data_IF_037467088351
#
_entry.id   IF_037467088351
#
_cell.length_a   1.000
_cell.length_b   1.000
_cell.length_c   1.000
_cell.angle_alpha   90.00
_cell.angle_beta   90.00
_cell.angle_gamma   90.00
#
_symmetry.space_group_name_H-M   'P 1'
#
loop_
_entity.id
_entity.type
_entity.pdbx_description
1 polymer ?
#
# COMPACT_ATOMS: atom_id res chain seq x y z
N UNK A 1 22.18 5.50 7.55
CA UNK A 1 21.03 5.26 8.61
C UNK A 1 21.10 5.11 10.17
N UNK A 2 20.00 5.61 10.55
CA UNK A 2 19.90 6.36 11.87
C UNK A 2 20.02 4.96 12.37
N UNK A 3 21.14 5.07 13.41
CA UNK A 3 21.46 3.91 14.56
C UNK A 3 19.60 3.28 15.42
N UNK A 4 19.23 2.52 15.70
CA UNK A 4 18.31 2.36 15.98
C UNK A 4 18.13 3.42 17.21
N UNK A 5 17.29 3.74 18.29
CA UNK A 5 17.61 3.80 19.89
C UNK A 5 17.40 2.58 20.49
N UNK A 6 18.03 2.31 21.68
CA UNK A 6 17.67 0.91 22.34
C UNK A 6 16.33 0.53 21.89
N UNK A 7 15.64 0.13 21.09
CA UNK A 7 14.45 -0.74 21.42
C UNK A 7 14.37 -2.11 21.66
N UNK A 8 13.54 -2.04 22.52
CA UNK A 8 13.60 -4.06 23.03
C UNK A 8 13.25 -4.53 21.44
N UNK A 9 13.73 -6.05 21.59
CA UNK A 9 13.63 -6.78 19.68
C UNK A 9 12.40 -6.92 20.09
N UNK A 10 11.44 -6.60 18.64
CA UNK A 10 10.08 -6.70 17.92
C UNK A 10 10.46 -8.06 17.90
N UNK A 11 9.13 -9.09 18.73
CA UNK A 11 9.13 -10.49 18.59
C UNK A 11 8.66 -11.00 17.38
N UNK A 12 8.84 -12.39 16.82
CA UNK A 12 8.60 -12.58 15.54
C UNK A 12 6.85 -13.12 15.97
N UNK A 13 6.10 -12.87 15.05
CA UNK A 13 4.39 -13.22 15.61
C UNK A 13 4.08 -14.53 15.43
N UNK A 14 3.10 -15.15 15.78
CA UNK A 14 2.68 -16.40 15.67
C UNK A 14 2.16 -16.42 14.01
N UNK A 15 2.32 -17.46 13.87
CA UNK A 15 1.77 -17.61 12.82
C UNK A 15 -0.08 -17.14 12.84
N UNK A 16 -0.87 -16.80 11.59
CA UNK A 16 -2.50 -16.21 12.05
C UNK A 16 -2.66 -17.48 11.71
N UNK A 17 -4.51 -17.29 12.23
CA UNK A 17 -5.09 -18.39 11.53
C UNK A 17 -5.88 -18.30 9.88
N UNK A 18 -6.52 -19.04 9.61
CA UNK A 18 -6.71 -19.12 7.90
C UNK A 18 -6.69 -17.82 7.86
N UNK A 19 -6.45 -16.70 6.53
CA UNK A 19 -7.08 -16.05 6.04
C UNK A 19 -8.16 -16.00 5.35
N UNK A 20 -9.30 -14.74 5.95
CA UNK A 20 -10.34 -14.72 5.03
C UNK A 20 -10.90 -13.17 4.74
N UNK A 21 -11.34 -12.93 3.85
CA UNK A 21 -12.15 -12.02 2.98
C UNK A 21 -12.63 -10.85 4.34
N UNK A 22 -12.62 -9.74 4.15
CA UNK A 22 -13.49 -8.94 5.41
C UNK A 22 -15.04 -8.16 4.72
N UNK A 23 -15.90 -8.57 4.65
CA UNK A 23 -16.78 -7.84 3.93
C UNK A 23 -17.81 -6.97 4.83
N UNK A 24 -18.40 -6.03 5.04
CA UNK A 24 -19.02 -5.85 5.66
C UNK A 24 -19.28 -5.67 7.34
N UNK A 25 -17.90 -5.23 6.76
CA UNK A 25 -17.19 -4.97 8.29
C UNK A 25 -17.32 -6.52 9.57
N UNK A 26 -17.36 -7.61 8.89
CA UNK A 26 -17.17 -9.00 9.10
C UNK A 26 -16.34 -9.93 7.95
N UNK A 27 -15.28 -10.63 8.74
CA UNK A 27 -14.68 -11.80 8.18
C UNK A 27 -15.99 -12.82 7.55
N UNK A 28 -15.74 -13.42 5.72
CA UNK A 28 -16.82 -13.72 5.54
C UNK A 28 -15.93 -15.46 4.88
N UNK A 29 -16.23 -16.04 4.89
CA UNK A 29 -16.00 -17.52 4.31
C UNK A 29 -15.70 -17.27 2.96
N UNK A 30 -15.37 -18.16 2.32
CA UNK A 30 -15.29 -18.17 0.51
C UNK A 30 -16.15 -19.45 0.16
N UNK A 31 -16.78 -19.11 -1.23
CA UNK A 31 -17.88 -19.48 -1.80
C UNK A 31 -17.35 -21.08 -2.69
N UNK A 32 -16.22 -19.75 -2.96
CA UNK A 32 -15.37 -20.76 -3.77
C UNK A 32 -14.61 -21.94 -4.46
N UNK A 33 -14.28 -21.95 -2.15
CA UNK A 33 -13.04 -23.23 -2.20
C UNK A 33 -11.63 -22.85 -2.62
N UNK A 34 -11.44 -21.98 -3.17
CA UNK A 34 -9.74 -21.77 -3.52
C UNK A 34 -9.07 -21.62 -2.34
N UNK A 35 -7.84 -21.50 -2.50
CA UNK A 35 -6.68 -21.41 -1.30
C UNK A 35 -5.87 -21.01 -1.67
N UNK A 36 -4.99 -20.24 -1.18
CA UNK A 36 -3.20 -20.34 -1.43
C UNK A 36 -2.67 -19.62 0.23
N UNK A 37 -1.19 -20.15 -0.11
CA UNK A 37 -0.59 -20.06 0.72
C UNK A 37 0.11 -18.69 0.95
N UNK A 38 0.24 -17.79 2.35
CA UNK A 38 1.08 -16.88 2.33
C UNK A 38 2.19 -17.64 2.95
N UNK A 39 3.88 -17.21 2.65
CA UNK A 39 4.83 -17.35 2.91
C UNK A 39 5.53 -16.83 3.65
N UNK A 40 6.48 -17.06 4.78
CA UNK A 40 7.56 -16.57 4.98
C UNK A 40 8.91 -15.89 4.18
N UNK A 41 9.12 -14.92 3.45
CA UNK A 41 10.04 -14.94 2.21
C UNK A 41 12.14 -15.09 2.71
N UNK A 42 12.00 -15.42 4.02
CA UNK A 42 13.19 -15.06 4.62
C UNK A 42 13.31 -16.88 5.17
N UNK A 43 12.37 -17.61 5.06
CA UNK A 43 12.85 -19.31 5.83
C UNK A 43 11.96 -20.02 4.85
N UNK A 44 10.87 -19.20 3.90
CA UNK A 44 10.28 -20.48 2.68
C UNK A 44 9.33 -21.27 3.57
N UNK A 45 8.80 -20.66 4.73
CA UNK A 45 7.86 -21.32 5.50
C UNK A 45 6.35 -20.81 5.48
N UNK A 46 5.53 -22.10 5.22
CA UNK A 46 3.99 -21.47 4.97
C UNK A 46 3.78 -21.14 6.72
N UNK A 47 3.02 -19.09 5.99
CA UNK A 47 3.09 -18.62 7.19
C UNK A 47 1.11 -19.23 7.69
N UNK A 48 0.65 -19.27 6.75
CA UNK A 48 -0.79 -19.27 6.68
C UNK A 48 -1.76 -19.74 5.12
N UNK A 49 -2.72 -20.60 5.37
CA UNK A 49 -4.01 -20.66 4.63
C UNK A 49 -4.52 -18.95 4.50
N UNK A 50 -4.61 -18.90 3.01
CA UNK A 50 -5.35 -17.74 2.48
C UNK A 50 -7.17 -17.97 1.74
N UNK A 51 -8.17 -18.10 1.82
CA UNK A 51 -9.14 -17.79 1.33
C UNK A 51 -9.12 -16.75 0.20
N UNK A 52 -9.54 -17.42 -1.44
CA UNK A 52 -9.69 -16.44 -2.51
C UNK A 52 -10.91 -16.35 -2.68
N UNK A 53 -11.57 -14.81 -3.48
CA UNK A 53 -12.39 -14.48 -3.43
C UNK A 53 -12.85 -15.38 -4.45
N UNK A 54 -14.13 -15.68 -4.76
CA UNK A 54 -14.67 -15.88 -6.26
C UNK A 54 -15.71 -14.83 -7.03
N UNK A 55 -16.51 -15.23 -7.64
CA UNK A 55 -17.41 -13.64 -8.52
C UNK A 55 -18.48 -13.53 -7.23
N UNK A 56 -18.88 -14.24 -6.15
CA UNK A 56 -20.04 -14.15 -4.57
C UNK A 56 -19.50 -12.91 -3.96
N UNK A 57 -18.38 -13.07 -3.73
CA UNK A 57 -17.62 -12.57 -2.30
C UNK A 57 -17.22 -11.43 -3.21
N UNK A 58 -16.66 -11.40 -4.34
CA UNK A 58 -16.64 -9.48 -5.05
C UNK A 58 -17.82 -9.07 -5.49
N UNK A 59 -18.95 -9.41 -5.56
CA UNK A 59 -20.27 -8.91 -5.87
C UNK A 59 -20.93 -8.48 -4.23
N UNK A 60 -20.76 -9.36 -3.52
CA UNK A 60 -21.19 -9.20 -1.74
C UNK A 60 -20.31 -7.84 -1.01
N UNK A 61 -19.18 -7.73 -1.89
CA UNK A 61 -18.46 -6.48 -1.27
C UNK A 61 -18.83 -5.08 -1.72
N UNK A 62 -18.80 -5.48 -3.31
CA UNK A 62 -19.07 -4.31 -3.99
C UNK A 62 -20.65 -3.73 -3.83
N UNK A 63 -21.86 -4.76 -3.65
CA UNK A 63 -22.84 -4.40 -2.65
C UNK A 63 -22.88 -3.88 -1.55
N UNK A 64 -22.23 -4.44 -0.43
CA UNK A 64 -21.94 -3.76 0.56
C UNK A 64 -21.26 -2.54 0.57
N UNK A 65 -20.39 -2.08 -0.17
CA UNK A 65 -19.49 -1.13 -0.58
C UNK A 65 -20.59 0.26 -0.96
N UNK A 66 -21.19 -0.34 -2.10
CA UNK A 66 -22.74 0.51 -2.73
C UNK A 66 -23.60 0.78 -1.45
N UNK A 67 -23.81 0.17 -0.59
CA UNK A 67 -24.92 0.48 0.53
C UNK A 67 -24.38 1.47 1.57
N UNK A 68 -23.40 0.60 2.01
CA UNK A 68 -22.57 2.51 2.73
C UNK A 68 -22.42 3.45 2.29
N UNK A 69 -22.33 3.23 0.75
CA UNK A 69 -21.59 4.52 0.02
C UNK A 69 -23.04 5.98 0.19
N UNK A 70 -23.91 5.37 0.15
CA UNK A 70 -25.85 5.99 0.48
C UNK A 70 -25.40 7.13 1.73
N UNK A 71 -25.11 6.04 2.74
CA UNK A 71 -24.93 7.43 4.40
C UNK A 71 -23.86 7.64 4.15
N UNK A 72 -22.52 7.31 3.90
CA UNK A 72 -21.02 7.14 4.61
C UNK A 72 -20.57 9.13 3.29
N UNK A 73 -21.02 8.81 2.13
CA UNK A 73 -21.26 10.03 1.33
C UNK A 73 -21.52 11.23 1.77
N UNK A 74 -23.29 11.03 2.63
CA UNK A 74 -23.40 12.07 3.48
C UNK A 74 -23.17 12.39 4.85
N UNK A 75 -22.44 12.08 5.52
CA UNK A 75 -22.09 11.76 6.25
C UNK A 75 -20.63 13.37 6.39
N UNK A 76 -21.00 14.34 7.29
CA UNK A 76 -20.35 15.35 7.58
C UNK A 76 -19.01 15.44 7.20
N UNK A 77 -18.08 16.08 6.54
CA UNK A 77 -16.38 16.05 6.33
C UNK A 77 -15.94 15.58 7.96
N UNK A 78 -16.44 16.73 8.97
CA UNK A 78 -15.89 16.85 10.14
C UNK A 78 -16.05 15.55 10.65
N UNK A 79 -17.33 14.66 10.59
CA UNK A 79 -17.12 13.21 11.31
C UNK A 79 -16.20 12.37 10.75
N UNK A 80 -16.18 12.33 9.29
CA UNK A 80 -15.42 11.53 8.44
C UNK A 80 -13.86 11.63 9.23
N UNK A 81 -13.66 12.49 9.12
CA UNK A 81 -12.42 13.31 10.06
C UNK A 81 -12.23 12.56 11.13
N UNK A 82 -13.21 12.40 12.32
CA UNK A 82 -13.50 12.01 13.70
C UNK A 82 -12.78 10.32 13.36
N UNK A 83 -13.38 10.00 12.96
CA UNK A 83 -13.61 8.05 12.50
C UNK A 83 -12.09 8.05 12.07
N UNK A 84 -11.57 8.99 11.15
CA UNK A 84 -10.16 8.38 10.64
C UNK A 84 -8.69 8.98 11.50
N UNK A 85 -8.80 9.82 12.27
CA UNK A 85 -8.12 10.17 13.42
C UNK A 85 -8.31 9.35 14.11
N UNK A 86 -9.19 8.90 14.80
CA UNK A 86 -9.04 7.65 15.46
C UNK A 86 -9.21 6.54 14.86
N UNK A 87 -8.84 6.08 13.86
CA UNK A 87 -7.97 4.99 13.23
C UNK A 87 -6.10 5.46 12.86
N UNK A 88 -6.06 6.61 12.95
CA UNK A 88 -4.72 6.64 12.82
C UNK A 88 -4.04 6.77 14.36
N UNK A 89 -5.12 7.17 15.36
CA UNK A 89 -4.25 6.73 16.38
C UNK A 89 -4.10 5.14 16.86
N UNK A 90 -5.21 4.47 16.88
CA UNK A 90 -5.01 2.89 16.50
C UNK A 90 -3.86 2.24 15.85
N UNK A 91 -3.48 2.59 14.76
CA UNK A 91 -2.45 2.61 13.76
C UNK A 91 -0.88 2.78 14.68
N UNK A 92 -1.25 3.57 15.16
CA UNK A 92 0.18 3.99 16.05
C UNK A 92 0.11 3.42 17.39
N UNK A 93 -0.63 3.23 17.79
CA UNK A 93 -0.54 2.25 19.23
C UNK A 93 -0.23 1.11 18.87
N UNK A 94 -0.97 0.35 17.25
CA UNK A 94 -0.06 -1.17 17.39
C UNK A 94 0.83 -1.15 16.71
N UNK A 95 1.75 0.00 16.32
CA UNK A 95 2.56 0.16 15.17
C UNK A 95 3.34 -0.56 15.25
N UNK A 96 3.81 -1.78 16.36
CA UNK A 96 5.18 -2.75 16.59
C UNK A 96 4.06 -4.06 16.17
N UNK A 97 3.20 -4.24 16.62
CA UNK A 97 2.16 -5.49 16.27
C UNK A 97 2.40 -5.44 14.29
N UNK A 98 1.84 -4.27 13.86
CA UNK A 98 1.49 -4.42 12.40
C UNK A 98 3.08 -4.33 11.93
N UNK A 99 3.74 -4.12 12.17
CA UNK A 99 4.96 -3.87 11.79
C UNK A 99 5.98 -5.08 11.90
N UNK A 100 5.84 -5.85 12.77
CA UNK A 100 6.27 -7.20 12.67
C UNK A 100 5.46 -8.36 12.07
N UNK A 101 4.10 -8.63 11.41
CA UNK A 101 3.26 -8.99 10.52
C UNK A 101 3.97 -8.29 9.41
N UNK A 102 4.45 -7.44 9.09
CA UNK A 102 4.63 -6.36 7.56
C UNK A 102 6.10 -7.20 7.77
N UNK A 103 6.90 -7.63 8.68
CA UNK A 103 8.14 -8.03 8.37
C UNK A 103 7.92 -9.39 7.75
N UNK A 104 7.13 -10.38 8.77
CA UNK A 104 7.13 -11.51 8.29
C UNK A 104 6.27 -11.52 7.22
N UNK A 105 5.20 -11.09 6.67
CA UNK A 105 4.91 -11.31 5.18
C UNK A 105 5.60 -10.29 3.98
N UNK A 106 6.42 -9.46 3.79
CA UNK A 106 7.31 -8.92 3.34
C UNK A 106 8.57 -9.27 3.25
N UNK A 107 9.17 -9.90 4.38
CA UNK A 107 10.78 -10.43 4.57
C UNK A 107 11.63 -8.75 4.39
N UNK A 108 10.96 -7.43 4.78
CA UNK A 108 11.81 -6.37 5.27
C UNK A 108 12.14 -6.37 6.45
N UNK A 109 13.71 -5.78 6.80
CA UNK A 109 14.02 -5.71 7.96
C UNK A 109 13.14 -4.92 9.12
N UNK A 110 13.07 -5.25 10.37
CA UNK A 110 12.04 -5.05 11.54
C UNK A 110 12.09 -3.32 11.38
N UNK A 111 13.51 -2.71 11.59
CA UNK A 111 14.47 -1.25 11.98
C UNK A 111 13.46 -0.24 10.98
N UNK A 112 13.32 -0.89 9.13
CA UNK A 112 12.32 -0.37 8.26
C UNK A 112 10.55 -0.09 9.18
N UNK A 113 10.67 -1.48 9.16
CA UNK A 113 8.76 -1.44 8.97
C UNK A 113 7.99 -0.89 9.82
N UNK A 114 8.81 -1.06 11.40
CA UNK A 114 8.87 -0.39 12.71
C UNK A 114 8.66 1.30 12.62
N UNK A 115 9.79 1.85 11.51
CA UNK A 115 9.93 3.46 11.73
C UNK A 115 9.80 4.19 10.29
N UNK A 116 9.27 3.19 9.40
CA UNK A 116 8.43 3.70 7.83
C UNK A 116 7.05 3.24 7.66
N UNK A 117 7.03 2.46 7.37
CA UNK A 117 6.00 1.51 6.71
C UNK A 117 4.24 1.85 7.36
N UNK A 118 4.67 1.57 8.89
CA UNK A 118 3.11 1.55 9.41
C UNK A 118 3.22 3.26 10.16
N UNK A 119 4.22 3.96 10.57
CA UNK A 119 4.46 5.34 10.54
C UNK A 119 3.98 6.14 9.63
N UNK A 120 4.52 6.09 8.35
CA UNK A 120 4.17 7.13 7.22
C UNK A 120 2.98 6.70 6.71
N UNK A 121 2.34 5.72 6.42
CA UNK A 121 1.04 4.92 6.51
C UNK A 121 -0.20 5.51 7.75
N UNK A 122 -0.07 5.79 8.36
CA UNK A 122 -0.43 6.58 9.50
C UNK A 122 -0.31 8.05 9.00
N UNK A 123 0.34 8.45 8.94
CA UNK A 123 0.56 9.83 8.36
C UNK A 123 0.08 10.71 7.37
N UNK A 124 -0.36 9.26 6.42
CA UNK A 124 -0.87 9.72 5.10
C UNK A 124 -2.60 9.67 5.43
N UNK A 125 -2.93 8.70 6.58
CA UNK A 125 -4.36 9.13 7.12
C UNK A 125 -4.76 10.03 7.84
N UNK A 126 -3.65 10.55 8.28
CA UNK A 126 -3.97 12.05 9.32
C UNK A 126 -4.00 13.25 8.57
N UNK A 127 -3.14 13.16 7.27
CA UNK A 127 -3.04 14.32 6.53
C UNK A 127 -4.47 14.48 5.59
N UNK A 128 -5.03 13.19 4.93
CA UNK A 128 -6.12 12.96 4.16
C UNK A 128 -7.62 13.51 5.19
N UNK A 129 -7.27 12.46 6.48
CA UNK A 129 -8.38 13.60 7.53
C UNK A 129 -8.71 14.73 7.41
N UNK A 130 -7.35 15.10 7.77
CA UNK A 130 -7.69 16.78 7.90
C UNK A 130 -7.87 17.32 6.99
N UNK A 131 -7.31 16.94 5.37
CA UNK A 131 -8.07 17.78 4.45
C UNK A 131 -9.41 17.54 4.09
N UNK A 132 -10.44 15.98 4.65
CA UNK A 132 -11.49 15.99 4.52
C UNK A 132 -12.70 16.92 4.76
N UNK A 133 -12.27 18.12 5.67
CA UNK A 133 -13.51 19.15 5.36
C UNK A 133 -12.88 20.44 4.85
N UNK A 134 -12.12 19.98 4.18
CA UNK A 134 -10.91 21.60 3.20
C UNK A 134 -11.37 21.00 2.10
N UNK A 135 -12.01 19.84 1.43
CA UNK A 135 -12.41 19.90 -0.12
C UNK A 135 -13.48 20.78 -0.46
N UNK A 136 -13.18 21.38 -0.88
CA UNK A 136 -14.32 22.70 -1.50
C UNK A 136 -14.23 22.95 -2.82
N UNK A 137 -15.15 23.22 -3.11
CA UNK A 137 -15.77 23.45 -4.99
C UNK A 137 -15.43 25.21 -5.13
N UNK A 138 -15.56 25.50 -6.37
CA UNK A 138 -15.94 26.42 -7.13
C UNK A 138 -16.77 27.86 -7.07
N UNK A 139 -16.83 28.83 -7.22
CA UNK A 139 -17.64 29.75 -7.51
C UNK A 139 -17.57 30.27 -8.50
N UNK A 140 -18.19 30.71 -9.57
CA UNK A 140 -17.90 31.56 -10.80
C UNK A 140 -19.17 32.51 -11.17
N UNK A 141 -18.34 33.51 -11.21
CA UNK A 141 -19.78 35.00 -11.51
C UNK A 141 -19.02 35.22 -12.66
N UNK A 142 -20.19 35.33 -13.49
CA UNK A 142 -20.48 35.79 -14.33
C UNK A 142 -21.42 36.94 -14.69
N UNK A 143 -20.54 38.07 -14.71
CA UNK A 143 -21.42 39.13 -14.83
C UNK A 143 -22.07 39.60 -15.51
N UNK A 144 -23.57 39.91 -14.94
CA UNK A 144 -24.59 40.54 -15.90
C UNK A 144 -24.98 39.16 -16.23
N UNK A 145 -24.86 38.12 -16.67
CA UNK A 145 -25.19 36.70 -16.75
C UNK A 145 -25.89 35.76 -15.78
N UNK A 146 -25.31 35.68 -14.76
CA UNK A 146 -25.32 34.91 -13.73
C UNK A 146 -23.82 34.02 -12.90
N UNK A 147 -24.20 33.07 -12.32
CA UNK A 147 -22.93 32.24 -11.57
C UNK A 147 -22.85 31.05 -11.86
N UNK A 148 -21.81 30.52 -11.83
CA UNK A 148 -21.78 28.92 -11.70
C UNK A 148 -21.24 28.36 -10.56
N UNK A 149 -21.59 27.27 -10.11
CA UNK A 149 -21.35 26.32 -9.19
C UNK A 149 -20.58 25.02 -8.79
N UNK A 150 -19.12 24.98 -8.70
CA UNK A 150 -18.86 23.40 -9.02
C UNK A 150 -18.30 22.89 -7.72
N UNK A 151 -19.02 21.73 -7.83
CA UNK A 151 -19.17 20.70 -6.57
C UNK A 151 -18.44 19.57 -6.72
N UNK A 152 -17.37 19.01 -5.83
CA UNK A 152 -16.36 18.10 -5.98
C UNK A 152 -17.09 17.12 -4.87
N UNK A 153 -17.58 15.84 -5.54
CA UNK A 153 -18.55 15.22 -5.39
C UNK A 153 -17.75 13.72 -5.09
N UNK A 154 -17.78 12.87 -3.70
CA UNK A 154 -17.54 11.25 -4.13
C UNK A 154 -17.93 10.66 -5.51
N UNK A 155 -16.92 9.88 -5.71
CA UNK A 155 -17.18 9.06 -7.06
C UNK A 155 -18.25 7.85 -6.87
N UNK A 156 -17.61 7.13 -5.90
CA UNK A 156 -18.62 6.14 -4.90
C UNK A 156 -17.96 4.76 -4.67
N UNK A 157 -17.95 3.63 -5.12
CA UNK A 157 -17.20 2.32 -4.96
C UNK A 157 -16.07 2.62 -5.77
N UNK A 158 -15.60 2.38 -4.65
CA UNK A 158 -13.64 2.42 -5.77
C UNK A 158 -13.02 1.43 -5.35
N UNK A 159 -11.87 0.52 -6.55
CA UNK A 159 -11.51 -0.51 -6.22
C UNK A 159 -10.38 -0.12 -6.03
N UNK A 160 -9.54 -0.77 -4.78
CA UNK A 160 -7.77 -0.27 -4.95
C UNK A 160 -7.28 -1.91 -5.04
N UNK A 161 -6.28 -2.00 -5.61
CA UNK A 161 -5.60 -3.30 -6.21
C UNK A 161 -4.27 -2.58 -5.54
N UNK A 162 -3.67 -3.66 -4.68
CA UNK A 162 -2.54 -3.19 -3.70
C UNK A 162 -0.89 -4.25 -4.69
N UNK A 163 0.33 -3.63 -4.68
CA UNK A 163 1.48 -4.41 -4.85
C UNK A 163 2.15 -4.98 -3.31
N UNK A 164 2.65 -6.16 -3.48
CA UNK A 164 3.21 -6.63 -2.04
C UNK A 164 4.21 -5.76 -1.66
N UNK A 165 4.98 -5.07 -1.91
CA UNK A 165 6.30 -4.41 -1.44
C UNK A 165 6.08 -3.29 -0.50
N UNK A 166 4.96 -2.34 -0.35
CA UNK A 166 4.49 -1.58 0.99
C UNK A 166 3.50 -2.03 1.49
N UNK A 167 2.38 -3.02 1.76
CA UNK A 167 1.10 -3.64 1.94
C UNK A 167 0.22 -2.97 2.11
N UNK A 168 0.44 -2.56 3.92
CA UNK A 168 -0.39 -1.92 4.77
C UNK A 168 -0.53 -0.35 3.80
N UNK A 169 1.37 0.43 3.94
CA UNK A 169 1.22 1.54 3.41
C UNK A 169 0.67 2.01 2.27
N UNK A 170 0.58 0.96 0.63
CA UNK A 170 -0.58 0.90 -0.13
C UNK A 170 -2.01 0.90 0.23
N UNK A 171 -2.81 0.30 1.01
CA UNK A 171 -3.56 -0.01 1.55
C UNK A 171 -4.06 1.43 2.23
N UNK A 172 -3.36 2.19 2.89
CA UNK A 172 -3.60 3.25 3.21
C UNK A 172 -3.61 4.64 2.33
N UNK A 173 -2.75 4.61 1.07
CA UNK A 173 -2.78 5.52 0.44
C UNK A 173 -3.44 5.67 -0.74
N UNK A 174 -4.54 4.58 -0.82
CA UNK A 174 -5.20 4.49 -1.61
C UNK A 174 -6.75 4.82 -0.77
N UNK A 175 -6.79 4.14 0.29
CA UNK A 175 -7.99 3.97 0.96
C UNK A 175 -7.87 5.46 1.80
N UNK A 176 -7.30 5.87 2.76
CA UNK A 176 -7.41 7.48 3.16
C UNK A 176 -8.04 8.83 2.35
N UNK A 177 -7.46 8.68 0.74
CA UNK A 177 -7.71 10.00 0.06
C UNK A 177 -9.07 9.34 -0.26
N UNK A 178 -9.78 8.16 -0.66
CA UNK A 178 -10.90 7.62 -1.21
C UNK A 178 -11.65 8.27 -0.12
N UNK A 179 -11.71 7.41 1.64
CA UNK A 179 -12.84 7.33 2.50
C UNK A 179 -12.69 9.02 2.64
N UNK A 180 -11.84 9.92 2.61
CA UNK A 180 -11.71 11.22 3.12
C UNK A 180 -12.57 11.90 2.25
N UNK A 181 -13.03 11.43 1.48
CA UNK A 181 -13.98 12.35 -0.10
C UNK A 181 -14.91 11.73 -0.30
N UNK A 182 -15.71 10.36 1.00
CA UNK A 182 -16.56 9.81 1.42
C UNK A 182 -17.44 8.97 -0.08
N UNK A 183 -15.95 8.24 -0.81
CA UNK A 183 -16.27 7.38 -1.31
C UNK A 183 -16.12 5.90 -0.23
N UNK A 184 -16.45 4.66 -1.08
CA UNK A 184 -16.23 3.67 -0.29
C UNK A 184 -15.59 2.46 -1.26
N UNK A 185 -14.78 1.75 -0.54
CA UNK A 185 -13.97 1.07 -0.92
C UNK A 185 -13.88 -0.37 -0.65
N UNK A 186 -13.29 -1.45 -2.00
CA UNK A 186 -13.29 -2.46 -1.82
C UNK A 186 -11.81 -3.05 -2.27
N UNK A 187 -10.87 -3.42 -1.11
CA UNK A 187 -9.35 -3.44 -1.64
C UNK A 187 -9.13 -4.82 -1.94
N UNK A 188 -8.23 -5.12 -2.91
CA UNK A 188 -7.52 -6.24 -3.33
C UNK A 188 -5.42 -6.41 -2.46
N UNK A 189 -5.18 -6.69 -1.70
CA UNK A 189 -4.21 -6.64 -1.45
C UNK A 189 -3.26 -7.95 -1.90
N UNK A 190 -2.05 -7.67 -2.35
CA UNK A 190 -1.56 -8.64 -3.11
C UNK A 190 -1.31 -9.97 -2.49
N UNK A 191 -1.51 -11.13 -3.17
CA UNK A 191 -1.39 -12.74 -3.26
C UNK A 191 -0.01 -12.82 -2.32
N UNK A 192 0.97 -12.07 -2.48
CA UNK A 192 2.77 -12.32 -1.62
C UNK A 192 2.24 -11.98 -0.26
N UNK A 193 1.18 -10.38 -0.05
CA UNK A 193 1.82 -10.09 1.83
C UNK A 193 -0.05 -9.78 1.49
N UNK A 194 -0.84 -10.43 1.90
CA UNK A 194 -2.32 -10.60 2.62
C UNK A 194 -2.17 -10.01 3.67
N UNK A 195 -1.44 -10.29 4.80
CA UNK A 195 -1.99 -10.38 6.04
C UNK A 195 -2.26 -8.67 7.05
N UNK A 196 -1.60 -7.90 5.98
CA UNK A 196 -1.86 -6.78 6.95
C UNK A 196 -3.13 -5.39 6.48
N UNK A 197 -3.54 -6.45 5.17
CA UNK A 197 -5.19 -5.58 4.98
C UNK A 197 -6.33 -5.96 5.42
N UNK A 198 -6.44 -7.13 6.22
CA UNK A 198 -7.46 -7.62 7.42
C UNK A 198 -7.25 -6.55 8.70
N UNK A 199 -6.19 -6.66 9.10
CA UNK A 199 -5.81 -6.25 10.27
C UNK A 199 -6.19 -4.55 10.26
N UNK A 200 -5.84 -3.61 9.02
CA UNK A 200 -6.29 -2.45 8.79
C UNK A 200 -7.97 -2.29 8.50
N UNK A 201 -8.74 -3.53 7.70
CA UNK A 201 -10.34 -3.75 8.14
C UNK A 201 -10.69 -3.70 9.90
N UNK A 202 -9.98 -4.33 10.59
CA UNK A 202 -10.38 -4.31 11.78
C UNK A 202 -9.89 -3.13 12.67
N UNK A 203 -8.98 -2.50 12.41
CA UNK A 203 -8.66 -0.82 12.80
C UNK A 203 -9.82 -0.27 12.39
N UNK A 204 -10.05 -0.02 11.40
CA UNK A 204 -11.54 0.49 10.59
C UNK A 204 -12.64 0.80 11.34
N UNK A 205 -13.32 -0.68 11.41
CA UNK A 205 -13.92 -1.08 12.00
C UNK A 205 -14.21 -0.80 13.31
N UNK A 206 -13.07 -0.69 14.49
CA UNK A 206 -12.88 -0.23 15.43
C UNK A 206 -13.03 1.55 15.53
N UNK A 207 -12.22 1.93 14.28
CA UNK A 207 -12.33 3.55 14.97
C UNK A 207 -13.98 3.53 14.53
N UNK A 208 -14.70 3.28 13.94
CA UNK A 208 -16.61 3.42 14.26
C UNK A 208 -16.43 3.62 12.37
N UNK A 209 -15.70 2.81 11.55
CA UNK A 209 -15.79 3.15 10.23
C UNK A 209 -17.45 2.57 10.00
N UNK A 210 -18.03 2.92 9.35
CA UNK A 210 -19.38 1.92 8.95
C UNK A 210 -19.16 0.51 8.14
N UNK A 211 -19.89 -0.45 8.36
CA UNK A 211 -19.71 -1.30 7.67
C UNK A 211 -20.08 -1.23 6.39
N UNK A 212 -19.30 -2.06 5.63
CA UNK A 212 -19.06 -2.09 3.92
C UNK A 212 -18.32 -0.49 3.37
N UNK A 213 -18.05 0.20 3.94
CA UNK A 213 -17.23 1.69 3.60
C UNK A 213 -15.70 0.95 3.16
N UNK A 214 -15.05 -0.23 4.07
CA UNK A 214 -13.78 -0.70 3.83
C UNK A 214 -13.88 -1.78 3.71
N UNK A 215 -14.03 -2.45 2.82
CA UNK A 215 -13.49 -4.48 2.45
C UNK A 215 -12.31 -4.82 1.42
N UNK A 216 -12.42 -6.07 2.04
CA UNK A 216 -10.97 -6.71 1.55
C UNK A 216 -11.34 -8.00 1.09
N UNK A 217 -10.97 -8.37 -0.41
CA UNK A 217 -11.17 -9.55 -0.94
C UNK A 217 -9.81 -10.24 -1.66
N UNK A 218 -9.54 -11.52 -0.89
CA UNK A 218 -7.93 -12.16 -1.32
C UNK A 218 -8.06 -12.58 -2.98
N UNK A 219 -7.13 -12.81 -3.73
CA UNK A 219 -7.25 -13.69 -4.32
C UNK A 219 -5.79 -12.97 -5.64
N UNK A 220 -5.64 -13.92 -6.43
CA UNK A 220 -5.26 -13.64 -7.42
C UNK A 220 -5.68 -12.17 -8.38
N UNK A 221 -5.27 -12.47 -9.64
CA UNK A 221 -5.07 -11.61 -10.89
C UNK A 221 -6.66 -11.85 -11.14
N UNK A 222 -7.09 -12.72 -10.95
CA UNK A 222 -8.48 -13.33 -11.53
C UNK A 222 -9.39 -12.66 -10.56
N UNK A 223 -9.55 -12.42 -9.13
CA UNK A 223 -10.05 -11.39 -8.46
C UNK A 223 -9.58 -9.93 -8.72
N UNK A 224 -8.63 -9.47 -9.47
CA UNK A 224 -8.19 -8.56 -9.56
C UNK A 224 -9.01 -7.90 -11.51
N UNK A 225 -9.56 -9.01 -12.08
CA UNK A 225 -10.20 -8.64 -13.29
C UNK A 225 -11.36 -8.36 -12.30
N UNK A 226 -12.06 -9.63 -11.87
CA UNK A 226 -13.27 -9.40 -11.64
C UNK A 226 -13.39 -8.01 -11.05
N UNK A 227 -12.87 -7.44 -10.12
CA UNK A 227 -12.77 -6.12 -9.93
C UNK A 227 -13.16 -4.93 -10.74
N UNK A 228 -11.67 -5.15 -11.55
CA UNK A 228 -11.72 -4.08 -12.72
C UNK A 228 -12.69 -4.32 -13.28
N UNK A 229 -13.58 -5.00 -14.08
CA UNK A 229 -14.65 -5.34 -15.19
C UNK A 229 -15.79 -5.08 -14.50
N UNK A 230 -16.32 -4.66 -13.12
CA UNK A 230 -17.62 -4.98 -12.44
C UNK A 230 -18.18 -3.62 -12.22
N UNK A 231 -19.47 -3.87 -13.20
CA UNK A 231 -19.99 -2.34 -12.79
C UNK A 231 -20.66 -1.69 -11.88
N UNK A 232 -20.28 -2.48 -10.71
CA UNK A 232 -20.99 -1.62 -9.42
C UNK A 232 -19.63 -1.12 -9.02
N UNK A 233 -18.55 -0.83 -9.88
CA UNK A 233 -17.57 -0.04 -9.70
C UNK A 233 -16.64 1.01 -9.89
N UNK A 234 -16.70 2.44 -9.72
CA UNK A 234 -16.90 3.68 -10.34
C UNK A 234 -15.61 4.14 -10.36
N UNK A 235 -14.29 3.55 -9.59
CA UNK A 235 -13.38 4.22 -10.12
C UNK A 235 -12.28 2.80 -9.99
N UNK A 236 -10.89 2.61 -10.40
CA UNK A 236 -10.02 1.95 -10.12
C UNK A 236 -9.05 2.62 -9.79
N UNK A 237 -8.04 1.95 -8.90
CA UNK A 237 -7.08 2.47 -8.21
C UNK A 237 -6.05 1.15 -8.47
N UNK A 238 -5.09 0.98 -9.17
CA UNK A 238 -3.92 -0.06 -9.01
C UNK A 238 -2.25 0.40 -8.96
N UNK A 239 -1.70 -0.01 -8.04
CA UNK A 239 -0.21 -0.24 -7.76
C UNK A 239 0.43 -1.46 -8.37
N UNK A 240 1.60 -1.32 -8.86
CA UNK A 240 1.78 -2.81 -9.79
C UNK A 240 2.72 -2.97 -10.89
N UNK A 241 3.06 -3.93 -11.50
CA UNK A 241 3.66 -3.73 -12.92
C UNK A 241 3.15 -2.91 -14.23
N UNK A 242 3.87 -2.57 -14.87
CA UNK A 242 3.64 -2.23 -16.66
C UNK A 242 2.42 -2.64 -16.76
N UNK A 243 2.35 -4.12 -17.18
CA UNK A 243 1.84 -5.23 -17.77
C UNK A 243 0.46 -5.13 -17.02
N UNK A 244 0.35 -5.42 -16.23
CA UNK A 244 -0.93 -5.46 -14.79
C UNK A 244 -1.63 -3.96 -15.60
N UNK A 245 -1.05 -3.13 -14.90
CA UNK A 245 -1.68 -1.64 -15.41
C UNK A 245 -2.29 -1.49 -16.74
N UNK A 246 -1.36 -2.13 -18.06
CA UNK A 246 -2.21 -2.35 -18.98
C UNK A 246 -3.52 -2.73 -18.97
N UNK A 247 -3.52 -3.99 -18.43
CA UNK A 247 -4.63 -4.99 -18.42
C UNK A 247 -6.23 -4.49 -17.76
N UNK A 248 -5.49 -3.58 -16.41
CA UNK A 248 -6.49 -2.66 -15.77
C UNK A 248 -7.07 -2.01 -16.60
N UNK A 249 -6.44 -0.89 -17.34
CA UNK A 249 -6.77 0.09 -17.55
C UNK A 249 -7.70 -0.38 -19.31
N UNK A 250 -7.50 -1.66 -19.77
CA UNK A 250 -8.11 -2.39 -20.83
C UNK A 250 -9.89 -2.79 -20.10
N UNK A 251 -9.15 -3.38 -18.97
CA UNK A 251 -10.80 -4.02 -18.52
C UNK A 251 -11.85 -2.33 -18.03
N UNK A 252 -10.81 -1.64 -17.68
CA UNK A 252 -11.89 -0.24 -17.08
C UNK A 252 -12.46 0.95 -17.90
N UNK A 253 -11.97 0.05 -19.49
CA UNK A 253 -12.92 1.07 -20.70
C UNK A 253 -14.08 -0.04 -20.72
N UNK A 254 -14.26 -0.91 -20.44
CA UNK A 254 -15.77 -1.59 -20.53
C UNK A 254 -17.21 -0.90 -19.81
N UNK A 255 -16.42 -0.04 -18.77
CA UNK A 255 -17.79 0.62 -18.15
C UNK A 255 -17.10 2.15 -18.00
N UNK A 256 -16.19 2.44 -19.14
CA UNK A 256 -15.55 3.74 -18.60
C UNK A 256 -15.32 4.46 -17.28
N UNK A 257 -14.91 3.75 -16.80
CA UNK A 257 -14.47 4.07 -15.39
C UNK A 257 -13.44 4.33 -15.10
N UNK A 258 -13.24 5.92 -14.25
CA UNK A 258 -12.00 6.30 -14.03
C UNK A 258 -10.76 5.59 -13.07
N UNK A 259 -9.22 5.62 -13.80
CA UNK A 259 -7.94 4.68 -13.77
C UNK A 259 -7.11 5.55 -13.13
N UNK A 260 -5.96 5.12 -11.78
CA UNK A 260 -5.30 5.32 -11.26
C UNK A 260 -4.40 4.85 -11.34
N UNK A 261 -2.85 4.99 -11.98
CA UNK A 261 -1.90 4.08 -12.17
C UNK A 261 -0.69 4.53 -11.22
N UNK A 262 -0.33 3.53 -10.18
CA UNK A 262 1.36 3.51 -9.87
C UNK A 262 2.01 2.78 -10.04
N UNK A 263 2.71 3.05 -11.49
CA UNK A 263 3.26 1.94 -11.63
C UNK A 263 5.08 1.81 -11.80
N UNK A 264 5.62 0.36 -11.70
CA UNK A 264 7.27 0.63 -12.14
C UNK A 264 8.35 1.78 -12.85
N UNK A 265 9.02 1.97 -12.66
CA UNK A 265 10.13 2.99 -13.17
C UNK A 265 11.66 2.61 -12.95
N UNK A 266 12.43 3.41 -13.82
CA UNK A 266 13.73 3.50 -13.62
C UNK A 266 14.68 4.58 -13.33
N UNK A 267 14.34 5.04 -12.37
CA UNK A 267 14.87 6.50 -11.84
C UNK A 267 16.13 6.70 -11.91
N UNK A 268 16.34 7.56 -12.42
CA UNK A 268 17.84 8.23 -12.69
C UNK A 268 18.25 8.97 -11.04
N UNK A 269 19.62 9.19 -10.48
CA UNK A 269 19.68 9.51 -9.67
C UNK A 269 21.46 10.67 -10.98
N UNK A 270 21.27 11.72 -10.64
CA UNK A 270 22.23 12.43 -11.34
C UNK A 270 23.09 13.31 -10.13
N UNK A 271 24.71 13.14 -10.19
CA UNK A 271 25.85 13.84 -9.05
C UNK A 271 26.70 14.61 -10.38
N UNK A 272 26.37 15.61 -9.79
CA UNK A 272 27.54 16.73 -10.22
C UNK A 272 28.49 17.03 -9.63
N UNK A 273 29.36 17.72 -10.41
CA UNK A 273 30.72 17.77 -9.47
C UNK A 273 31.07 19.36 -8.63
N UNK A 274 30.06 19.87 -7.89
CA UNK A 274 29.47 20.75 -7.09
C UNK A 274 28.37 19.95 -5.85
N UNK A 275 28.13 18.50 -6.62
CA UNK A 275 27.84 17.85 -5.04
C UNK A 275 28.05 17.60 -3.97
N UNK A 276 27.55 17.26 -3.06
CA UNK A 276 28.27 16.38 -1.63
C UNK A 276 28.25 14.86 -2.43
N UNK A 277 29.54 14.57 -2.16
CA UNK A 277 30.02 13.17 -2.46
C UNK A 277 29.31 12.08 -1.75
N UNK A 278 29.86 12.45 -0.37
CA UNK A 278 29.50 11.74 1.04
C UNK A 278 27.73 10.98 0.90
N UNK A 279 26.99 12.05 0.83
CA UNK A 279 25.95 12.32 0.66
C UNK A 279 24.86 11.62 -0.69
N UNK A 280 25.78 12.17 -1.99
CA UNK A 280 25.28 11.63 -3.21
C UNK A 280 25.58 9.99 -2.80
N UNK A 281 26.81 8.96 -2.57
CA UNK A 281 26.83 7.88 -2.20
C UNK A 281 25.46 7.14 -1.55
N UNK A 282 25.72 8.28 -0.27
CA UNK A 282 24.56 7.29 0.81
C UNK A 282 23.28 7.35 -0.19
N UNK A 283 22.68 8.33 -0.61
CA UNK A 283 22.13 8.16 -1.45
C UNK A 283 21.71 7.16 -2.17
N UNK A 284 22.22 7.39 -3.03
CA UNK A 284 22.52 6.01 -3.95
C UNK A 284 22.91 4.45 -3.31
N UNK A 285 23.31 4.37 -2.54
CA UNK A 285 22.97 2.64 -1.64
C UNK A 285 21.45 2.89 -1.25
N UNK A 286 21.28 4.25 -0.78
CA UNK A 286 20.06 3.63 0.25
C UNK A 286 18.71 3.75 -0.87
N UNK A 287 19.26 4.45 -1.63
CA UNK A 287 17.62 4.26 -2.54
C UNK A 287 17.58 3.00 -3.76
N UNK A 288 18.59 2.26 -3.15
CA UNK A 288 19.02 0.95 -4.55
C UNK A 288 18.82 -0.36 -3.56
N UNK A 289 19.34 -0.19 -2.41
CA UNK A 289 19.29 -1.09 -1.46
C UNK A 289 18.44 -1.73 0.00
N UNK A 290 17.30 0.14 0.11
CA UNK A 290 16.10 0.18 0.80
C UNK A 290 15.36 -0.54 0.27
N UNK A 291 14.35 -1.46 1.54
CA UNK A 291 13.25 -2.70 1.02
C UNK A 291 13.80 -3.77 0.27
N UNK A 292 14.80 -4.14 -0.24
CA UNK A 292 15.49 -5.09 -0.35
C UNK A 292 15.96 -4.60 -1.86
N UNK A 293 15.52 -3.54 -2.38
CA UNK A 293 15.88 -2.57 -4.39
C UNK A 293 14.40 -2.87 -4.39
N UNK A 294 13.25 -3.11 -3.37
CA UNK A 294 11.99 -3.67 -3.94
C UNK A 294 10.92 -2.55 -3.83
N UNK A 295 11.65 -1.35 -4.60
CA UNK A 295 10.69 -0.27 -4.45
C UNK A 295 10.74 0.41 -5.87
N UNK A 296 9.54 0.77 -6.69
CA UNK A 296 8.83 1.79 -7.83
C UNK A 296 10.14 2.96 -8.00
N UNK A 297 10.35 3.68 -7.27
CA UNK A 297 10.60 4.40 -7.42
C UNK A 297 12.37 4.65 -7.20
N UNK A 298 13.03 3.39 -7.25
CA UNK A 298 14.46 3.07 -6.64
C UNK A 298 15.16 4.04 -7.65
N UNK A 299 16.09 4.64 -7.36
CA UNK A 299 17.44 5.10 -8.34
C UNK A 299 18.20 4.51 -8.71
N UNK A 300 17.91 3.39 -10.03
CA UNK A 300 18.07 2.01 -10.33
C UNK A 300 19.21 2.64 -11.27
N UNK A 301 19.48 3.58 -11.87
CA UNK A 301 20.57 4.43 -12.56
C UNK A 301 20.74 5.95 -11.93
N UNK A 302 22.45 5.67 -11.67
CA UNK A 302 23.40 6.36 -10.93
C UNK A 302 24.34 6.82 -11.96
N UNK A 303 23.94 8.26 -12.65
CA UNK A 303 24.73 9.31 -13.66
C UNK A 303 25.60 9.81 -12.58
N UNK A 304 26.89 9.79 -12.92
CA UNK A 304 27.97 10.81 -12.22
C UNK A 304 28.61 11.35 -12.86
N UNK A 305 29.14 12.76 -13.10
CA UNK A 305 30.10 13.66 -14.08
C UNK A 305 31.30 12.87 -13.93
N UNK A 306 31.86 12.78 -15.17
CA UNK A 306 33.13 12.53 -15.44
C UNK A 306 34.15 12.67 -14.40
N UNK A 307 34.33 14.03 -14.10
CA UNK A 307 35.57 14.79 -12.99
C UNK A 307 35.59 13.90 -11.49
N UNK A 308 33.98 12.95 -10.94
CA UNK A 308 34.04 13.11 -9.95
C UNK A 308 33.44 11.31 -9.84
N UNK A 309 33.68 10.71 -11.56
CA UNK A 309 33.02 9.38 -11.33
C UNK A 309 33.55 8.47 -10.19
N UNK A 310 35.07 8.01 -10.39
CA UNK A 310 35.77 7.11 -9.79
C UNK A 310 35.49 7.22 -8.01
N UNK A 311 35.70 8.24 -7.67
CA UNK A 311 35.55 8.88 -6.28
C UNK A 311 34.02 8.40 -5.85
N UNK A 312 32.96 8.24 -6.75
CA UNK A 312 31.40 7.91 -5.91
C UNK A 312 31.63 6.59 -6.12
N UNK A 313 32.16 6.17 -7.21
CA UNK A 313 31.95 4.71 -7.17
C UNK A 313 32.71 3.79 -6.08
N UNK A 314 33.66 4.79 -5.44
CA UNK A 314 34.49 3.90 -4.79
C UNK A 314 33.58 3.62 -3.22
N UNK A 315 33.20 4.93 -3.04
CA UNK A 315 32.10 5.37 -2.05
C UNK A 315 31.32 4.25 -1.75
N UNK A 316 30.26 4.18 -3.07
CA UNK A 316 28.86 3.18 -3.31
C UNK A 316 29.52 2.13 -2.76
N UNK A 317 30.75 1.94 -3.55
CA UNK A 317 31.38 -0.06 -3.00
C UNK A 317 31.59 -0.41 -1.48
N UNK A 318 32.68 0.83 -0.88
CA UNK A 318 32.45 0.58 0.59
C UNK A 318 31.30 0.96 1.47
N UNK A 319 30.22 1.61 1.11
CA UNK A 319 29.05 1.86 1.92
C UNK A 319 28.30 0.57 1.68
N UNK A 320 27.96 0.14 0.22
CA UNK A 320 27.79 -1.18 0.20
C UNK A 320 27.97 -2.29 0.39
N UNK A 321 29.57 -2.74 0.66
CA UNK A 321 30.33 -3.73 1.62
C UNK A 321 29.97 -3.58 3.12
N UNK A 322 29.22 -2.32 3.77
CA UNK A 322 29.12 -2.37 4.98
C UNK A 322 27.75 -2.96 5.59
N UNK A 323 26.68 -3.07 4.34
CA UNK A 323 25.17 -3.53 4.68
C UNK A 323 24.93 -4.62 5.41
N UNK A 324 24.54 -5.40 6.07
CA UNK A 324 24.03 -6.54 6.65
C UNK A 324 22.80 -7.33 6.07
N UNK A 325 23.38 -8.60 5.76
CA UNK A 325 22.34 -9.08 5.22
C UNK A 325 22.00 -10.28 6.34
N UNK A 326 20.69 -10.39 6.71
CA UNK A 326 20.11 -11.50 7.78
C UNK A 326 18.78 -11.47 7.98
N UNK A 327 18.68 -12.11 9.03
CA UNK A 327 17.17 -12.30 9.49
C UNK A 327 16.56 -11.01 9.52
N UNK A 328 15.31 -10.66 8.31
CA UNK A 328 14.60 -9.78 8.83
C UNK A 328 14.18 -9.11 10.26
N UNK A 329 14.08 -10.12 11.36
CA UNK A 329 13.75 -9.60 12.99
C UNK A 329 14.82 -9.00 13.91
N UNK A 330 16.51 -9.54 12.89
CA UNK A 330 17.29 -8.56 14.24
C UNK A 330 17.10 -7.35 13.32
N UNK A 331 17.41 -6.59 14.18
CA UNK A 331 17.85 -4.97 14.53
C UNK A 331 18.32 -4.15 13.75
N UNK A 332 19.81 -5.06 13.53
CA UNK A 332 21.23 -5.38 13.07
C UNK A 332 21.31 -5.56 11.43
N UNK A 333 20.23 -5.87 10.37
CA UNK A 333 19.73 -6.10 9.43
C UNK A 333 19.42 -5.19 8.84
N UNK A 334 20.38 -4.70 7.38
CA UNK A 334 19.55 -3.91 6.23
C UNK A 334 19.16 -4.49 5.77
N UNK A 335 19.46 -5.43 4.41
CA UNK A 335 18.88 -6.18 3.72
C UNK A 335 17.57 -6.99 4.33
N UNK A 336 16.83 -7.81 4.15
CA UNK A 336 15.96 -8.80 4.12
C UNK A 336 15.97 -9.41 2.67
N UNK A 337 15.31 -10.68 2.46
CA UNK A 337 15.11 -11.74 1.38
C UNK A 337 14.43 -10.64 0.59
N UNK A 338 14.88 -11.15 -0.60
CA UNK A 338 13.38 -11.00 -1.84
C UNK A 338 11.81 -11.74 -1.63
N UNK A 339 11.33 -11.15 -2.20
CA UNK A 339 9.64 -11.12 -2.11
C UNK A 339 9.49 -12.78 -2.04
N UNK A 340 10.19 -13.75 -3.18
CA UNK A 340 9.86 -14.73 -3.46
C UNK A 340 10.99 -15.56 -3.88
N UNK A 341 10.86 -17.08 -4.93
CA UNK A 341 12.12 -17.24 -5.05
C UNK A 341 11.92 -17.00 -6.81
N UNK A 342 10.65 -16.55 -7.16
CA UNK A 342 10.23 -16.31 -8.87
C UNK A 342 10.85 -14.86 -9.11
N UNK A 343 10.29 -13.93 -8.28
CA UNK A 343 10.84 -12.42 -7.66
C UNK A 343 12.80 -12.16 -8.07
N UNK A 344 13.31 -13.46 -6.79
CA UNK A 344 14.52 -13.79 -6.83
C UNK A 344 15.37 -14.06 -8.63
N UNK A 345 14.60 -15.30 -8.85
CA UNK A 345 15.31 -15.72 -9.96
C UNK A 345 14.85 -14.44 -11.43
N UNK A 346 14.19 -13.88 -11.38
CA UNK A 346 14.12 -12.59 -12.21
C UNK A 346 15.08 -11.75 -11.61
N UNK A 347 15.70 -11.19 -10.68
CA UNK A 347 16.54 -10.27 -10.36
C UNK A 347 18.15 -10.90 -10.66
N UNK A 348 18.35 -12.69 -10.62
CA UNK A 348 19.15 -12.99 -10.76
C UNK A 348 19.89 -12.96 -12.83
N UNK A 349 18.62 -13.10 -13.26
CA UNK A 349 18.78 -12.87 -15.10
C UNK A 349 18.89 -11.99 -15.73
#
# INVERSE_FOLDING_TARGET
MVSPPDRPPVPRPAPPGRQRCFVDGRSVESTSGEVFTSVDPSTNEVICEVEAAGPAEVDAAVAAARRAFADWSRTPPVERRRILDRAVALLRERNDELAALETLDTGKPVAETTTVDVVTGADVLEFYAGLAPAVAGESLDYPGEGFALVQRRPLGVCAGIGAWNYPLQIALWKSAPALACGNTMVFKPAELTPLTAVSLAEIYREAGLPPGVFNVVHGDARVGRLLTRHPGIDKVSLTGEVTTGRAVMADASTTLKAVTLELGGKSPLLVFPDADLERAAEAAVTHNFFSSGQVCSNATRVFVHAEVHDEVCERIAERTRRLVVGDPFDPATDIGPLISAEHRARVEA
#
